data_IF_333710187306
#
_entry.id   IF_333710187306
#
_cell.length_a   1.000
_cell.length_b   1.000
_cell.length_c   1.000
_cell.angle_alpha   90.00
_cell.angle_beta   90.00
_cell.angle_gamma   90.00
#
_symmetry.space_group_name_H-M   'P 1'
#
loop_
_entity.id
_entity.type
_entity.pdbx_description
1 polymer ?
#
# COMPACT_ATOMS: atom_id res chain seq x y z
N UNK A 1 -2.50 11.54 -12.04
CA UNK A 1 -3.17 11.64 -10.61
C UNK A 1 -2.33 11.68 -9.61
N UNK A 2 -2.51 12.78 -9.20
CA UNK A 2 -1.67 12.96 -8.02
C UNK A 2 -1.91 12.07 -6.38
N UNK A 3 -0.55 11.46 -6.53
CA UNK A 3 -0.33 10.48 -5.75
C UNK A 3 -0.45 10.77 -3.99
N UNK A 4 -0.38 12.37 -3.88
CA UNK A 4 -1.03 12.45 -2.73
C UNK A 4 -2.45 13.02 -2.46
N UNK A 5 -3.23 12.80 -3.38
CA UNK A 5 -4.62 12.67 -3.47
C UNK A 5 -5.62 11.48 -3.07
N UNK A 6 -4.24 9.79 -3.44
CA UNK A 6 -5.03 9.03 -4.00
C UNK A 6 -4.62 8.04 -2.66
N UNK A 7 -3.23 8.18 -1.63
CA UNK A 7 -2.65 8.10 -0.96
C UNK A 7 -3.48 7.69 0.70
N UNK A 8 -4.51 8.48 0.78
CA UNK A 8 -5.66 8.67 1.98
C UNK A 8 -6.57 7.50 1.58
N UNK A 9 -6.95 7.51 0.59
CA UNK A 9 -7.37 6.20 -0.17
C UNK A 9 -7.38 4.88 0.38
N UNK A 10 -5.74 4.58 0.71
CA UNK A 10 -5.64 3.67 1.34
C UNK A 10 -6.24 2.84 2.46
N UNK A 11 -6.80 4.33 3.07
CA UNK A 11 -6.68 3.52 4.52
C UNK A 11 -9.01 3.83 4.45
N UNK A 12 -9.44 4.18 3.18
CA UNK A 12 -11.08 3.97 3.16
C UNK A 12 -11.25 2.76 3.33
N UNK A 13 -12.75 2.77 4.24
CA UNK A 13 -13.50 1.84 4.51
C UNK A 13 -13.59 0.81 3.05
N UNK A 14 -13.94 1.40 2.43
CA UNK A 14 -14.52 -0.02 0.79
C UNK A 14 -13.50 -0.41 0.54
N UNK A 15 -13.29 -1.88 0.43
CA UNK A 15 -12.41 -2.66 -0.22
C UNK A 15 -12.06 -2.49 -1.87
N UNK A 16 -13.61 -1.62 -2.28
CA UNK A 16 -13.28 -1.19 -3.86
C UNK A 16 -12.64 -0.21 -4.23
N UNK A 17 -12.48 1.01 -3.10
CA UNK A 17 -11.76 2.33 -3.27
C UNK A 17 -10.38 1.58 -2.89
N UNK A 18 -9.98 0.55 -1.64
CA UNK A 18 -8.33 0.61 -1.65
C UNK A 18 -8.20 -0.54 -2.61
N UNK A 19 -8.40 -1.00 -3.49
CA UNK A 19 -8.11 -1.65 -4.72
C UNK A 19 -8.30 -0.37 -6.07
N UNK A 20 -8.84 0.55 -6.15
CA UNK A 20 -8.50 1.16 -7.37
C UNK A 20 -7.34 2.39 -7.16
N UNK A 21 -7.34 2.98 -5.80
CA UNK A 21 -6.03 3.76 -5.49
C UNK A 21 -4.74 2.75 -5.40
N UNK A 22 -4.85 1.72 -4.85
CA UNK A 22 -3.82 0.77 -4.91
C UNK A 22 -3.69 0.26 -6.68
N UNK A 23 -4.06 0.34 -7.50
CA UNK A 23 -4.05 -0.08 -8.77
C UNK A 23 -3.29 1.19 -9.15
N UNK A 24 -4.16 2.47 -9.24
CA UNK A 24 -3.77 3.72 -9.32
C UNK A 24 -2.22 3.85 -9.68
N UNK A 25 -1.85 3.86 -7.62
CA UNK A 25 -0.40 3.91 -7.52
C UNK A 25 0.61 3.18 -7.56
N UNK A 26 0.24 2.27 -8.11
CA UNK A 26 1.51 1.05 -8.30
C UNK A 26 2.80 1.66 -8.91
N UNK A 27 2.14 1.99 -10.10
CA UNK A 27 3.48 3.13 -10.78
C UNK A 27 4.35 3.62 -9.83
N UNK A 28 4.06 4.42 -9.11
CA UNK A 28 4.59 5.36 -8.17
C UNK A 28 5.15 4.98 -6.59
N UNK A 29 5.13 3.82 -7.22
CA UNK A 29 5.09 2.58 -5.21
C UNK A 29 6.69 2.96 -4.89
N UNK A 30 7.64 3.07 -5.66
CA UNK A 30 9.33 3.45 -5.20
C UNK A 30 9.41 5.24 -4.54
N UNK A 31 8.31 5.90 -4.46
CA UNK A 31 8.71 7.03 -4.07
C UNK A 31 7.59 6.97 -2.54
N UNK A 32 7.38 5.87 -2.01
CA UNK A 32 6.53 5.91 -0.74
C UNK A 32 7.75 6.13 0.61
N UNK A 33 7.76 6.25 1.44
CA UNK A 33 8.13 5.91 2.46
C UNK A 33 7.88 4.71 3.08
N UNK A 34 8.67 3.62 3.15
CA UNK A 34 8.51 2.58 3.69
C UNK A 34 7.88 2.11 4.75
N UNK A 35 8.25 3.25 5.91
CA UNK A 35 7.51 2.87 6.85
C UNK A 35 6.07 3.32 7.40
N UNK A 36 5.78 4.43 6.32
CA UNK A 36 4.49 4.46 6.15
C UNK A 36 3.13 3.19 5.37
N UNK A 37 4.10 2.53 4.82
CA UNK A 37 3.27 1.34 4.03
C UNK A 37 3.76 0.20 5.10
N UNK A 38 4.46 -0.08 6.13
CA UNK A 38 4.75 -1.08 6.58
C UNK A 38 3.81 -1.02 7.97
N UNK A 39 3.21 0.58 8.51
CA UNK A 39 2.09 0.74 9.71
C UNK A 39 1.16 -0.12 9.02
N UNK A 40 0.54 0.07 8.06
CA UNK A 40 -0.73 -0.27 7.01
C UNK A 40 -0.78 -1.81 7.26
N UNK A 41 0.55 -2.50 7.32
CA UNK A 41 0.84 -4.18 7.43
C UNK A 41 0.51 -4.74 8.24
N UNK A 42 0.25 -3.58 9.84
CA UNK A 42 0.17 -3.83 10.96
C UNK A 42 -1.45 -4.61 11.10
N UNK A 43 -1.78 -5.85 12.20
CA UNK A 43 -2.78 -7.11 12.26
C UNK A 43 -4.53 -6.31 12.40
N UNK A 44 -4.11 -5.20 12.93
CA UNK A 44 -5.39 -4.39 13.77
C UNK A 44 -5.93 -3.02 12.14
N UNK A 45 -5.45 -3.38 11.37
CA UNK A 45 -5.95 -3.01 10.22
C UNK A 45 -6.74 -3.96 9.22
N UNK A 46 -8.03 -3.19 8.41
CA UNK A 46 -8.71 -3.91 7.85
C UNK A 46 -7.60 -4.66 6.40
N UNK A 47 -8.29 -5.77 6.47
CA UNK A 47 -7.70 -6.61 5.45
C UNK A 47 -6.89 -6.32 4.20
N UNK A 48 -8.04 -5.28 3.34
CA UNK A 48 -7.65 -5.10 2.07
C UNK A 48 -6.42 -3.76 1.82
N UNK A 49 -6.47 -2.53 3.44
CA UNK A 49 -5.72 -1.88 3.56
C UNK A 49 -4.10 -2.91 3.49
N UNK A 50 -4.01 -4.12 4.32
CA UNK A 50 -2.63 -4.93 4.60
C UNK A 50 -2.44 -5.01 3.56
N UNK A 51 -3.29 -5.15 2.53
CA UNK A 51 -2.66 -7.05 1.25
C UNK A 51 -2.04 -5.66 -0.11
N UNK A 52 -2.95 -3.92 0.26
CA UNK A 52 -2.98 -2.83 -0.61
C UNK A 52 -1.13 -2.69 -0.45
N UNK A 53 -0.54 -2.28 1.32
CA UNK A 53 0.54 -1.63 2.06
C UNK A 53 1.29 -3.33 1.30
N UNK A 54 1.15 -4.48 1.23
CA UNK A 54 2.37 -5.55 1.10
C UNK A 54 2.50 -5.57 -0.57
N UNK A 55 1.75 -4.89 -1.35
CA UNK A 55 1.69 -5.25 -2.39
C UNK A 55 2.37 -3.51 -3.10
N UNK A 56 2.03 -2.64 -2.64
CA UNK A 56 2.83 -1.41 -2.43
C UNK A 56 4.40 -1.83 -2.43
N UNK A 57 4.71 -2.13 -1.16
CA UNK A 57 6.02 -2.40 -0.31
C UNK A 57 6.57 -3.36 -1.64
N UNK A 58 6.45 -4.59 -2.24
CA UNK A 58 6.48 -5.37 -3.37
C UNK A 58 6.88 -4.54 -4.62
N UNK A 59 6.28 -3.66 -5.03
CA UNK A 59 6.41 -3.23 -6.35
C UNK A 59 7.64 -2.18 -5.95
N UNK A 60 7.94 -1.93 -4.73
CA UNK A 60 8.94 -0.42 -4.30
C UNK A 60 10.25 -1.17 -4.15
N UNK A 61 10.39 -2.52 -4.26
CA UNK A 61 11.47 -3.48 -4.32
C UNK A 61 11.65 -3.09 -2.40
N UNK A 62 10.75 -2.76 -2.00
CA UNK A 62 10.82 -2.94 -0.25
C UNK A 62 10.29 -4.10 0.75
N UNK A 63 10.41 -5.26 -0.27
CA UNK A 63 9.78 -6.34 0.21
C UNK A 63 11.26 -7.10 0.74
N UNK A 64 11.20 -7.56 1.87
CA UNK A 64 12.03 -8.55 2.02
C UNK A 64 11.69 -9.60 1.85
N UNK A 65 12.04 -11.09 0.93
CA UNK A 65 11.94 -12.44 1.36
C UNK A 65 13.11 -12.81 2.31
N UNK A 66 12.68 -13.14 3.05
CA UNK A 66 13.26 -14.36 4.03
C UNK A 66 14.32 -14.93 3.45
N UNK A 67 15.72 -14.90 3.53
CA UNK A 67 17.02 -15.19 3.11
C UNK A 67 16.43 -17.22 3.70
N UNK A 68 15.76 -17.88 2.98
CA UNK A 68 16.09 -19.33 3.61
C UNK A 68 17.29 -19.72 3.50
#
# INVERSE_FOLDING_TARGET
MDRERLAPLLDDPSSAVVRAATRALLPDAAGFPEEWLRIRTAQDRPRAVRVAARRLLRAAGLHRRPTS
#
